data_IF_839779616209
#
_entry.id   IF_839779616209
#
_cell.length_a   1.000
_cell.length_b   1.000
_cell.length_c   1.000
_cell.angle_alpha   90.00
_cell.angle_beta   90.00
_cell.angle_gamma   90.00
#
_symmetry.space_group_name_H-M   'P 1'
#
loop_
_entity.id
_entity.type
_entity.pdbx_description
1 polymer ?
#
# COMPACT_ATOMS: atom_id res chain seq x y z
N UNK A 1 42.10 22.94 -19.23
CA UNK A 1 41.37 24.12 -19.26
C UNK A 1 40.18 24.49 -18.21
N UNK A 2 40.39 24.91 -16.82
CA UNK A 2 40.79 26.35 -17.04
C UNK A 2 39.61 26.67 -16.34
N UNK A 3 39.14 27.72 -15.39
CA UNK A 3 38.29 28.42 -15.43
C UNK A 3 36.92 27.63 -13.86
N UNK A 4 37.87 27.73 -12.73
CA UNK A 4 38.16 28.98 -12.30
C UNK A 4 37.19 30.34 -12.02
N UNK A 5 36.28 30.40 -10.48
CA UNK A 5 36.23 31.94 -10.13
C UNK A 5 34.41 32.11 -10.04
N UNK A 6 33.34 32.92 -9.25
CA UNK A 6 34.25 33.51 -8.06
C UNK A 6 32.82 34.18 -7.24
N UNK A 7 32.95 34.18 -5.92
CA UNK A 7 32.60 35.35 -5.25
C UNK A 7 30.55 35.65 -5.04
N UNK A 8 29.85 35.50 -3.65
CA UNK A 8 30.58 36.20 -2.39
C UNK A 8 29.20 36.01 -1.73
N UNK A 9 29.35 36.29 -0.10
CA UNK A 9 28.53 36.43 1.25
C UNK A 9 28.04 37.22 0.97
N UNK A 10 26.90 37.80 1.53
CA UNK A 10 26.36 39.01 2.79
C UNK A 10 24.92 39.08 2.66
N UNK A 11 24.70 38.86 4.13
CA UNK A 11 22.94 39.04 4.26
C UNK A 11 22.70 39.06 5.47
N UNK A 12 23.02 39.51 6.39
CA UNK A 12 22.10 40.43 7.39
C UNK A 12 21.55 38.90 8.75
N UNK A 13 22.19 39.67 9.64
CA UNK A 13 21.83 39.60 11.42
C UNK A 13 20.47 40.00 11.67
N UNK A 14 19.90 39.42 13.21
CA UNK A 14 18.75 39.01 13.43
C UNK A 14 18.65 40.48 14.31
N UNK A 15 17.19 40.99 14.12
CA UNK A 15 16.52 41.55 15.09
C UNK A 15 15.66 41.32 15.81
N UNK A 16 16.46 41.51 17.23
CA UNK A 16 15.57 40.70 18.51
C UNK A 16 14.50 41.63 18.80
N UNK A 17 14.12 41.11 20.41
CA UNK A 17 12.60 41.95 20.74
C UNK A 17 12.83 43.39 21.25
N UNK A 18 12.54 43.89 20.92
CA UNK A 18 11.82 45.24 21.63
C UNK A 18 11.75 45.64 23.41
N UNK A 19 12.48 46.11 23.90
CA UNK A 19 11.66 45.83 25.40
C UNK A 19 10.80 47.56 25.15
N UNK A 20 9.58 47.17 25.95
CA UNK A 20 8.80 48.46 26.77
C UNK A 20 9.16 49.27 27.95
N UNK A 21 9.40 50.91 27.41
CA UNK A 21 9.36 52.07 28.04
C UNK A 21 8.92 52.25 29.07
N UNK A 22 9.03 52.84 30.44
CA UNK A 22 8.53 53.14 31.13
C UNK A 22 8.13 54.99 31.57
N UNK A 23 7.58 54.77 31.36
CA UNK A 23 7.23 56.61 32.45
C UNK A 23 6.29 57.85 31.70
N UNK A 24 5.16 57.23 31.79
CA UNK A 24 4.19 58.46 31.65
C UNK A 24 3.06 58.33 32.76
N UNK A 25 3.42 59.03 33.83
CA UNK A 25 1.93 59.56 34.92
C UNK A 25 1.23 61.01 35.08
N UNK A 26 0.22 60.66 35.09
CA UNK A 26 -1.26 61.20 35.21
C UNK A 26 -1.47 62.61 34.01
N UNK A 27 -2.59 62.97 33.94
CA UNK A 27 -3.62 63.10 34.63
C UNK A 27 -4.61 63.11 33.71
N UNK A 28 -5.62 62.38 33.94
CA UNK A 28 -7.17 62.39 34.99
C UNK A 28 -8.57 62.57 34.21
N UNK A 29 -9.90 61.80 34.59
CA UNK A 29 -10.90 62.42 34.15
C UNK A 29 -11.57 60.97 33.73
N UNK A 30 -12.40 60.72 34.99
CA UNK A 30 -13.99 59.87 34.87
C UNK A 30 -13.70 58.12 34.25
N UNK A 31 -14.43 57.49 35.54
CA UNK A 31 -14.43 56.07 35.02
C UNK A 31 -16.39 56.56 34.25
N UNK A 32 -16.67 55.69 33.43
CA UNK A 32 -17.83 54.73 33.34
C UNK A 32 -17.40 53.13 33.42
N UNK A 33 -18.26 52.63 34.27
CA UNK A 33 -18.96 51.26 34.17
C UNK A 33 -17.98 50.49 33.62
N UNK A 34 -16.85 49.39 34.46
CA UNK A 34 -16.87 48.13 33.38
C UNK A 34 -17.73 46.95 32.95
N UNK A 35 -17.77 47.24 31.87
CA UNK A 35 -19.03 46.09 30.93
C UNK A 35 -18.22 44.68 31.74
N UNK A 36 -19.29 44.40 32.29
CA UNK A 36 -18.61 42.55 32.76
C UNK A 36 -18.75 41.83 31.49
N UNK A 37 -17.20 41.13 31.81
CA UNK A 37 -16.71 40.45 30.94
C UNK A 37 -17.40 39.08 30.61
N UNK A 38 -17.76 39.90 29.11
CA UNK A 38 -19.00 39.07 28.25
C UNK A 38 -18.55 37.17 28.33
N UNK A 39 -18.97 36.58 29.13
CA UNK A 39 -19.17 35.09 28.64
C UNK A 39 -18.79 35.03 27.52
N UNK A 40 -17.99 34.27 26.47
CA UNK A 40 -17.27 34.11 25.21
C UNK A 40 -18.13 32.73 25.08
N UNK A 41 -19.67 32.63 24.60
CA UNK A 41 -20.00 31.75 24.21
C UNK A 41 -19.47 31.32 23.38
N UNK A 42 -18.36 30.36 23.25
CA UNK A 42 -18.32 29.50 22.19
C UNK A 42 -19.06 28.82 21.73
N UNK A 43 -19.68 29.08 20.60
CA UNK A 43 -20.93 28.03 20.37
C UNK A 43 -20.22 26.53 19.95
N UNK A 44 -21.49 25.75 20.07
CA UNK A 44 -20.92 24.37 20.04
C UNK A 44 -21.51 23.92 19.31
N UNK A 45 -21.04 24.69 18.20
CA UNK A 45 -22.08 24.09 16.56
C UNK A 45 -20.38 23.70 16.02
N UNK A 46 -20.34 22.60 16.02
CA UNK A 46 -19.45 21.83 15.32
C UNK A 46 -18.72 20.71 16.22
N UNK A 47 -19.46 20.00 16.72
CA UNK A 47 -19.45 18.83 17.72
C UNK A 47 -19.54 17.83 16.85
N UNK A 48 -21.44 17.87 16.46
CA UNK A 48 -21.88 17.20 15.77
C UNK A 48 -21.00 16.61 14.21
N UNK A 49 -20.43 17.41 13.31
CA UNK A 49 -19.62 17.05 12.45
C UNK A 49 -18.24 17.25 12.21
N UNK A 50 -17.71 17.07 13.60
CA UNK A 50 -16.57 16.74 13.67
C UNK A 50 -16.94 15.12 14.21
N UNK A 51 -18.00 14.85 14.77
CA UNK A 51 -18.03 13.05 14.96
C UNK A 51 -18.70 12.44 13.71
N UNK A 52 -19.42 12.81 12.80
CA UNK A 52 -19.49 12.57 11.93
C UNK A 52 -18.49 12.18 10.71
N UNK A 53 -17.29 13.40 10.85
CA UNK A 53 -16.10 13.36 10.00
C UNK A 53 -15.49 12.33 10.58
N UNK A 54 -14.86 11.99 12.27
CA UNK A 54 -14.12 11.03 12.91
C UNK A 54 -14.40 9.44 13.01
N UNK A 55 -16.77 9.67 12.48
CA UNK A 55 -16.89 8.11 12.50
C UNK A 55 -16.73 8.06 11.12
N UNK A 56 -16.87 8.78 9.87
CA UNK A 56 -16.52 8.44 8.56
C UNK A 56 -15.02 8.19 8.43
N UNK A 57 -13.92 8.76 8.85
CA UNK A 57 -12.56 8.84 8.82
C UNK A 57 -12.31 7.70 9.58
N UNK A 58 -12.30 7.58 10.47
CA UNK A 58 -12.48 5.55 11.05
C UNK A 58 -13.26 4.33 9.97
N UNK A 59 -14.01 4.61 9.78
CA UNK A 59 -14.74 3.74 8.95
C UNK A 59 -13.95 3.61 7.45
N UNK A 60 -13.40 4.59 7.14
CA UNK A 60 -12.40 4.31 5.76
C UNK A 60 -11.28 3.63 6.28
N UNK A 61 -10.64 3.89 7.67
CA UNK A 61 -9.70 3.56 7.96
C UNK A 61 -10.12 2.06 7.93
N UNK A 62 -10.71 1.65 8.85
CA UNK A 62 -11.43 -0.06 9.05
C UNK A 62 -11.36 -0.54 7.68
N UNK A 63 -12.09 0.14 6.85
CA UNK A 63 -12.65 -0.43 5.89
C UNK A 63 -10.81 -0.92 4.63
N UNK A 64 -9.45 0.04 4.93
CA UNK A 64 -8.87 0.04 4.67
C UNK A 64 -7.98 -1.03 5.09
N UNK A 65 -7.74 -1.46 6.43
CA UNK A 65 -7.84 -2.47 6.95
C UNK A 65 -8.17 -3.29 6.60
N UNK A 66 -9.06 -3.93 6.05
CA UNK A 66 -10.63 -4.88 6.44
C UNK A 66 -9.52 -5.19 4.50
N UNK A 67 -9.55 -4.35 3.60
CA UNK A 67 -9.10 -4.78 2.29
C UNK A 67 -7.52 -5.03 2.16
N UNK A 68 -6.56 -4.58 3.29
CA UNK A 68 -5.21 -5.39 3.31
C UNK A 68 -5.39 -6.43 3.77
N UNK A 69 -6.08 -6.52 4.49
CA UNK A 69 -6.03 -8.41 5.54
C UNK A 69 -7.26 -9.30 4.34
N UNK A 70 -8.37 -8.75 3.81
CA UNK A 70 -8.67 -9.69 2.71
C UNK A 70 -7.79 -9.40 1.18
N UNK A 71 -6.68 -8.35 1.40
CA UNK A 71 -5.77 -8.07 -0.09
C UNK A 71 -4.75 -9.33 -0.39
N UNK A 72 -4.39 -10.58 0.41
CA UNK A 72 -3.78 -11.65 -0.13
C UNK A 72 -4.38 -12.44 -0.95
N UNK A 73 -5.94 -12.57 -0.88
CA UNK A 73 -6.54 -13.40 -1.23
C UNK A 73 -6.96 -13.26 -2.62
N UNK A 74 -7.07 -11.74 -2.90
CA UNK A 74 -7.17 -11.12 -4.04
C UNK A 74 -5.78 -11.26 -5.20
N UNK A 75 -4.96 -11.33 -5.04
CA UNK A 75 -3.72 -11.78 -5.65
C UNK A 75 -3.57 -13.01 -6.17
N UNK A 76 -3.98 -13.92 -4.79
CA UNK A 76 -3.69 -15.64 -5.30
C UNK A 76 -5.14 -15.92 -6.35
N UNK A 77 -6.71 -15.37 -5.84
CA UNK A 77 -7.45 -15.29 -6.70
C UNK A 77 -7.19 -14.77 -8.39
N UNK A 78 -6.14 -13.81 -8.54
CA UNK A 78 -6.50 -12.97 -9.34
C UNK A 78 -5.31 -14.26 -10.50
N UNK A 79 -4.46 -14.31 -9.96
CA UNK A 79 -3.32 -15.92 -10.51
C UNK A 79 -4.70 -16.93 -10.98
N UNK A 80 -5.51 -17.07 -9.95
CA UNK A 80 -6.03 -18.48 -10.29
C UNK A 80 -7.40 -18.43 -11.59
N UNK A 81 -8.02 -17.25 -11.53
CA UNK A 81 -9.39 -16.84 -11.73
C UNK A 81 -8.66 -16.26 -13.61
N UNK A 82 -7.60 -15.19 -13.73
CA UNK A 82 -7.39 -14.92 -14.83
C UNK A 82 -5.85 -15.54 -15.39
N UNK A 83 -4.90 -15.73 -14.87
CA UNK A 83 -3.77 -15.62 -15.31
C UNK A 83 -3.21 -17.19 -15.60
N UNK A 84 -3.97 -18.26 -14.75
CA UNK A 84 -3.97 -19.68 -15.32
C UNK A 84 -4.92 -19.84 -16.16
N UNK A 85 -6.13 -19.44 -16.36
CA UNK A 85 -6.83 -19.83 -17.74
C UNK A 85 -6.91 -18.95 -18.59
N UNK A 86 -6.18 -18.08 -18.75
CA UNK A 86 -6.65 -16.96 -20.01
C UNK A 86 -4.94 -16.76 -20.28
N UNK A 87 -3.94 -16.69 -19.49
CA UNK A 87 -2.68 -15.81 -19.93
C UNK A 87 -1.63 -17.44 -20.15
N UNK A 88 -2.15 -18.36 -19.64
CA UNK A 88 -0.98 -19.84 -19.78
C UNK A 88 -1.33 -19.98 -21.21
N UNK A 89 -2.41 -20.28 -21.59
CA UNK A 89 -2.57 -20.87 -22.92
C UNK A 89 -2.37 -20.04 -24.05
N UNK A 90 -2.65 -18.75 -23.68
CA UNK A 90 -2.06 -17.74 -25.01
C UNK A 90 -0.31 -17.83 -25.28
N UNK A 91 0.24 -18.01 -23.77
CA UNK A 91 1.48 -18.34 -23.79
C UNK A 91 2.17 -19.39 -24.24
N UNK A 92 1.74 -20.45 -24.33
CA UNK A 92 1.99 -21.80 -24.44
C UNK A 92 2.91 -21.38 -26.08
N UNK A 93 3.56 -22.93 -26.37
CA UNK A 93 3.50 -22.91 -27.76
C UNK A 93 2.54 -23.83 -28.64
N UNK A 94 2.79 -23.11 -30.01
CA UNK A 94 1.36 -24.27 -30.64
C UNK A 94 1.76 -25.55 -30.61
N UNK A 95 3.16 -25.95 -30.60
CA UNK A 95 3.33 -27.16 -30.74
C UNK A 95 3.18 -28.12 -29.11
N UNK A 96 3.29 -27.32 -28.37
CA UNK A 96 2.67 -27.71 -26.57
C UNK A 96 1.46 -29.04 -26.70
N UNK A 97 1.70 -30.03 -26.42
CA UNK A 97 0.95 -31.18 -25.84
C UNK A 97 -0.52 -30.58 -25.36
N UNK A 98 -1.59 -30.73 -25.63
CA UNK A 98 -2.73 -30.32 -24.85
C UNK A 98 -2.86 -30.57 -23.68
N UNK A 99 -2.17 -31.93 -23.56
CA UNK A 99 -2.55 -33.04 -22.11
C UNK A 99 -1.45 -32.22 -21.13
N UNK A 100 -0.88 -31.92 -21.74
CA UNK A 100 -0.01 -31.33 -21.31
C UNK A 100 -0.16 -29.83 -20.47
N UNK A 101 -1.04 -29.19 -21.67
CA UNK A 101 -1.23 -27.85 -21.39
C UNK A 101 -2.23 -27.78 -19.90
N UNK A 102 -3.33 -28.53 -20.20
CA UNK A 102 -4.19 -29.02 -19.36
C UNK A 102 -4.11 -29.65 -18.06
N UNK A 103 -2.54 -30.48 -18.09
CA UNK A 103 -2.59 -30.69 -16.45
C UNK A 103 -1.21 -29.37 -15.91
N UNK A 104 -0.72 -28.63 -16.38
CA UNK A 104 -0.01 -27.80 -15.94
C UNK A 104 -1.41 -26.73 -15.06
N UNK A 105 -2.54 -26.53 -16.02
CA UNK A 105 -3.43 -25.57 -15.86
C UNK A 105 -4.18 -26.09 -14.30
N UNK A 106 -4.75 -27.55 -14.42
CA UNK A 106 -5.07 -28.13 -13.14
C UNK A 106 -3.97 -28.05 -12.03
N UNK A 107 -2.94 -28.10 -12.13
CA UNK A 107 -1.95 -28.49 -11.43
C UNK A 107 -1.84 -27.10 -10.42
N UNK A 108 -1.52 -25.69 -11.08
CA UNK A 108 -1.40 -24.31 -11.03
C UNK A 108 -3.28 -24.32 -10.27
N UNK A 109 -3.95 -24.46 -10.95
CA UNK A 109 -5.92 -23.84 -9.98
C UNK A 109 -5.74 -24.87 -8.75
N UNK A 110 -4.87 -25.93 -9.03
CA UNK A 110 -5.07 -27.02 -7.40
C UNK A 110 -3.73 -25.74 -5.82
N UNK A 111 -2.92 -25.89 -6.95
CA UNK A 111 -2.11 -24.95 -5.91
C UNK A 111 -2.05 -23.97 -5.44
N UNK A 112 -3.34 -22.77 -6.14
CA UNK A 112 -3.57 -21.77 -5.67
C UNK A 112 -5.15 -22.02 -4.78
N UNK A 113 -5.63 -22.88 -5.07
CA UNK A 113 -6.63 -23.35 -4.06
C UNK A 113 -6.07 -23.55 -2.78
N UNK A 114 -5.03 -24.46 -2.74
CA UNK A 114 -4.44 -24.99 -1.58
C UNK A 114 -3.73 -23.79 -0.33
N UNK A 115 -3.07 -22.76 -1.53
CA UNK A 115 -3.04 -21.27 -0.69
C UNK A 115 -4.47 -20.95 -0.15
N UNK A 116 -5.67 -20.89 -0.73
CA UNK A 116 -6.48 -19.80 -0.21
C UNK A 116 -7.51 -20.70 0.40
N UNK A 117 -7.01 -22.03 0.78
CA UNK A 117 -7.35 -23.21 1.90
C UNK A 117 -6.38 -23.27 2.86
N UNK A 118 -5.64 -22.18 2.81
CA UNK A 118 -4.20 -22.15 4.20
C UNK A 118 -3.25 -23.05 4.19
N UNK A 119 -3.29 -24.09 3.03
CA UNK A 119 -2.70 -25.19 3.09
C UNK A 119 -1.09 -25.08 2.95
N UNK A 120 -1.10 -24.21 1.94
CA UNK A 120 0.32 -23.65 1.23
C UNK A 120 0.23 -22.31 2.07
N UNK A 121 1.69 -22.23 2.65
CA UNK A 121 1.81 -20.83 2.92
C UNK A 121 1.99 -19.65 2.11
N UNK A 122 1.82 -18.33 2.20
CA UNK A 122 1.98 -17.23 1.78
C UNK A 122 3.31 -16.95 0.90
N UNK A 123 4.54 -17.62 1.33
CA UNK A 123 5.70 -17.14 1.39
C UNK A 123 5.70 -18.65 -0.38
N UNK A 124 5.38 -19.56 0.01
CA UNK A 124 5.69 -20.42 -1.33
C UNK A 124 4.13 -19.88 -2.15
N UNK A 125 3.32 -19.61 -1.90
CA UNK A 125 2.29 -18.53 -2.46
C UNK A 125 2.99 -17.02 -3.60
N UNK A 126 4.12 -16.78 -3.23
CA UNK A 126 4.61 -15.42 -3.76
C UNK A 126 5.76 -15.95 -4.61
N UNK A 127 6.77 -17.19 -4.09
CA UNK A 127 7.55 -17.86 -4.91
C UNK A 127 6.71 -18.66 -6.12
N UNK A 128 5.78 -19.18 -6.13
CA UNK A 128 5.71 -19.71 -7.30
C UNK A 128 4.41 -18.73 -8.25
N UNK A 129 3.94 -17.61 -7.45
CA UNK A 129 4.23 -16.17 -8.39
C UNK A 129 4.96 -15.60 -9.19
N UNK A 130 6.41 -15.27 -8.69
CA UNK A 130 7.51 -15.21 -8.96
C UNK A 130 7.91 -16.15 -10.16
N UNK A 131 8.24 -17.48 -10.11
CA UNK A 131 8.31 -18.52 -11.47
C UNK A 131 7.14 -18.16 -12.23
N UNK A 132 6.14 -17.83 -12.26
CA UNK A 132 4.54 -17.52 -13.53
C UNK A 132 5.00 -16.54 -14.33
N UNK A 133 5.45 -14.87 -13.19
CA UNK A 133 5.93 -13.53 -13.45
C UNK A 133 7.45 -13.88 -14.36
N UNK A 134 8.48 -14.74 -14.19
CA UNK A 134 9.26 -14.93 -14.77
C UNK A 134 9.14 -15.51 -16.17
N UNK A 135 8.54 -16.81 -16.31
CA UNK A 135 7.87 -17.20 -17.56
C UNK A 135 7.41 -16.93 -18.27
N UNK A 136 6.29 -15.80 -17.89
CA UNK A 136 5.58 -14.90 -18.74
C UNK A 136 6.01 -13.37 -19.31
N UNK A 137 7.25 -13.14 -18.42
CA UNK A 137 8.00 -12.15 -18.76
C UNK A 137 8.13 -11.60 -20.38
N UNK A 138 8.53 -12.55 -21.43
CA UNK A 138 8.63 -12.87 -22.90
C UNK A 138 7.13 -12.67 -22.96
N UNK A 139 6.05 -13.56 -22.96
CA UNK A 139 5.03 -13.36 -23.31
C UNK A 139 4.98 -15.07 -24.56
N UNK A 140 5.99 -15.66 -24.44
CA UNK A 140 5.95 -16.64 -24.84
C UNK A 140 6.96 -17.69 -24.29
N UNK A 141 5.64 -18.43 -23.95
CA UNK A 141 6.62 -19.91 -22.74
C UNK A 141 7.02 -21.00 -23.39
N UNK A 142 8.26 -21.06 -23.46
CA UNK A 142 9.55 -22.29 -24.30
C UNK A 142 8.51 -23.82 -23.42
N UNK A 143 8.56 -25.20 -24.43
CA UNK A 143 8.06 -26.40 -23.76
C UNK A 143 9.23 -26.33 -22.32
N UNK A 144 10.13 -26.51 -22.16
CA UNK A 144 10.90 -26.27 -20.58
C UNK A 144 10.42 -25.02 -19.74
N UNK A 145 10.51 -23.76 -20.01
CA UNK A 145 9.52 -23.41 -18.95
C UNK A 145 8.25 -23.96 -18.33
N UNK A 146 7.35 -24.03 -18.94
CA UNK A 146 5.70 -25.20 -18.79
C UNK A 146 6.45 -26.37 -17.86
N UNK A 147 7.34 -27.10 -18.11
CA UNK A 147 7.50 -28.35 -17.56
C UNK A 147 8.67 -27.89 -16.00
N UNK A 148 9.26 -26.75 -16.09
CA UNK A 148 9.76 -26.11 -14.77
C UNK A 148 8.58 -25.24 -13.62
N UNK A 149 7.70 -24.80 -14.45
CA UNK A 149 6.31 -24.12 -13.61
C UNK A 149 5.51 -25.35 -12.97
N UNK A 150 5.46 -26.70 -13.75
CA UNK A 150 4.55 -28.34 -13.51
C UNK A 150 5.48 -28.45 -11.99
N UNK A 151 6.81 -28.69 -12.55
CA UNK A 151 7.73 -29.24 -11.59
C UNK A 151 7.75 -27.86 -10.09
N UNK A 152 8.09 -27.34 -10.12
CA UNK A 152 7.62 -25.95 -9.15
C UNK A 152 6.78 -26.20 -8.09
N UNK A 153 5.06 -26.28 -9.10
CA UNK A 153 4.36 -26.19 -7.57
C UNK A 153 4.05 -27.96 -7.69
N UNK A 154 4.36 -28.67 -7.79
CA UNK A 154 4.66 -29.78 -7.08
C UNK A 154 5.67 -30.36 -6.13
N UNK A 155 6.58 -29.33 -6.33
CA UNK A 155 7.74 -29.42 -5.19
C UNK A 155 7.45 -28.73 -3.73
N UNK A 156 6.82 -27.09 -4.20
CA UNK A 156 6.24 -26.32 -3.20
C UNK A 156 5.22 -26.91 -2.52
N UNK A 157 3.73 -27.74 -2.98
CA UNK A 157 3.02 -28.12 -2.44
C UNK A 157 3.62 -29.12 -1.60
N UNK A 158 4.85 -30.33 -2.04
CA UNK A 158 5.64 -31.03 -0.87
C UNK A 158 6.51 -30.49 0.11
N UNK A 159 7.01 -29.56 -0.18
CA UNK A 159 7.52 -28.83 0.72
C UNK A 159 6.39 -28.55 1.82
N UNK A 160 5.43 -27.49 1.82
CA UNK A 160 4.03 -27.07 2.20
C UNK A 160 3.75 -28.25 3.11
N UNK A 161 3.26 -29.44 2.84
CA UNK A 161 3.04 -30.54 3.45
C UNK A 161 3.76 -31.12 4.51
N UNK A 162 4.94 -31.09 4.75
CA UNK A 162 5.97 -31.75 5.05
C UNK A 162 6.14 -31.06 6.39
N UNK A 163 5.80 -29.65 6.71
CA UNK A 163 5.76 -28.66 7.58
C UNK A 163 5.06 -28.20 8.30
N UNK A 164 3.62 -28.73 8.72
CA UNK A 164 2.07 -28.26 9.66
C UNK A 164 2.16 -29.46 10.59
#
# INVERSE_FOLDING_TARGET
>A
MTGASASGPDGATPSGPRAPRPGDPFAGGAAPAAPAPHPKVRRKKGRRFFITLLLVSGMIVVATLMFFTNSKNIITDFYREVVVPRSLPEALPPDYPVERARELVRTLHAFFGDVDEGIIGDEAALEMMGHIEAALADRALTEQEADDLLAAARSLRQTAGKGG
#
